data_IF_795383566922
#
_entry.id   IF_795383566922
#
_cell.length_a   1.000
_cell.length_b   1.000
_cell.length_c   1.000
_cell.angle_alpha   90.00
_cell.angle_beta   90.00
_cell.angle_gamma   90.00
#
_symmetry.space_group_name_H-M   'P 1'
#
loop_
_entity.id
_entity.type
_entity.pdbx_description
1 polymer ?
#
# COMPACT_ATOMS: atom_id res chain seq x y z
N UNK A 1 26.38 3.14 14.90
CA UNK A 1 25.29 3.87 14.83
C UNK A 1 24.35 3.62 15.86
N UNK A 2 23.57 4.43 16.41
CA UNK A 2 22.81 4.24 17.87
C UNK A 2 21.46 3.33 17.82
N UNK A 3 21.42 2.11 19.06
CA UNK A 3 20.98 1.57 19.10
C UNK A 3 19.26 1.34 18.52
N UNK A 4 18.79 0.40 17.46
CA UNK A 4 17.62 0.45 16.89
C UNK A 4 16.90 0.24 17.63
N UNK A 5 17.12 -0.73 18.77
CA UNK A 5 15.98 -1.20 19.99
C UNK A 5 15.56 0.07 21.22
N UNK A 6 16.14 1.23 20.83
CA UNK A 6 15.74 2.86 21.19
C UNK A 6 14.37 3.22 20.57
N UNK A 7 14.25 2.90 19.74
CA UNK A 7 13.31 3.59 18.88
C UNK A 7 11.58 2.69 19.06
N UNK A 8 11.90 1.48 19.80
CA UNK A 8 10.39 1.22 20.10
C UNK A 8 9.97 0.62 21.71
N UNK A 9 8.99 0.13 22.04
CA UNK A 9 9.18 -0.63 23.20
C UNK A 9 8.09 -2.07 23.06
N UNK A 10 8.26 -2.86 23.47
CA UNK A 10 7.49 -3.62 23.29
C UNK A 10 5.96 -3.83 24.67
N UNK A 11 5.36 -4.38 24.50
CA UNK A 11 3.69 -4.41 24.85
C UNK A 11 3.85 -5.64 25.16
N UNK A 12 3.72 -5.92 26.56
CA UNK A 12 4.42 -7.15 27.23
C UNK A 12 2.62 -8.44 27.01
N UNK A 13 1.68 -7.68 27.16
CA UNK A 13 0.47 -8.47 26.32
C UNK A 13 0.61 -8.82 25.40
N UNK A 14 0.72 -7.97 24.36
CA UNK A 14 0.76 -8.48 22.91
C UNK A 14 1.90 -9.56 22.57
N UNK A 15 2.88 -9.23 23.13
CA UNK A 15 4.12 -10.02 22.90
C UNK A 15 4.10 -11.64 23.98
N UNK A 16 3.24 -11.75 24.84
CA UNK A 16 3.07 -12.82 25.06
C UNK A 16 1.61 -13.21 24.34
N UNK A 17 0.98 -12.73 23.48
CA UNK A 17 0.22 -13.63 22.45
C UNK A 17 0.42 -13.92 21.40
N UNK A 18 1.73 -13.16 20.92
CA UNK A 18 2.63 -13.74 19.88
C UNK A 18 3.65 -15.24 20.30
N UNK A 19 4.12 -15.25 21.44
CA UNK A 19 4.72 -15.68 22.27
C UNK A 19 3.87 -17.25 21.89
N UNK A 20 2.67 -17.39 22.09
CA UNK A 20 2.11 -18.33 22.65
C UNK A 20 1.90 -19.31 20.81
N UNK A 21 1.39 -17.89 20.04
CA UNK A 21 0.74 -18.26 18.45
C UNK A 21 2.12 -19.27 18.14
N UNK A 22 3.18 -18.15 18.37
CA UNK A 22 4.78 -19.47 17.60
C UNK A 22 4.76 -20.64 18.24
N UNK A 23 4.72 -20.93 19.44
CA UNK A 23 4.60 -21.57 20.69
C UNK A 23 3.56 -23.08 19.76
N UNK A 24 2.79 -22.59 18.82
CA UNK A 24 1.57 -23.57 17.92
C UNK A 24 1.65 -23.99 16.76
N UNK A 25 1.97 -22.55 15.95
CA UNK A 25 3.00 -22.87 14.76
C UNK A 25 4.17 -22.65 14.26
N UNK A 26 4.72 -23.86 13.90
CA UNK A 26 6.01 -24.33 13.56
C UNK A 26 6.85 -22.91 12.05
N UNK A 27 5.14 -22.55 11.23
CA UNK A 27 6.04 -22.36 10.08
C UNK A 27 6.43 -20.64 10.41
N UNK A 28 5.64 -19.78 11.52
CA UNK A 28 6.16 -18.18 11.85
C UNK A 28 4.97 -17.63 11.06
N UNK A 29 5.37 -16.18 11.45
CA UNK A 29 3.65 -15.82 11.41
C UNK A 29 4.01 -14.91 9.70
N UNK A 30 3.03 -14.11 9.27
CA UNK A 30 2.76 -13.16 8.01
C UNK A 30 2.54 -11.58 9.18
N UNK A 31 3.53 -10.60 7.90
CA UNK A 31 3.75 -9.62 8.79
C UNK A 31 3.19 -8.68 7.63
N UNK A 32 1.89 -7.90 7.60
CA UNK A 32 1.86 -7.13 7.02
C UNK A 32 2.46 -5.55 7.44
N UNK A 33 2.68 -5.07 6.52
CA UNK A 33 3.49 -3.57 6.76
C UNK A 33 2.75 -2.26 5.63
N UNK A 34 1.93 -1.27 6.25
CA UNK A 34 2.02 -0.01 5.57
C UNK A 34 2.33 0.98 6.33
N UNK A 35 2.65 2.43 5.66
CA UNK A 35 2.89 3.81 6.37
C UNK A 35 2.21 4.50 5.34
N UNK A 36 1.00 5.34 6.25
CA UNK A 36 0.95 6.64 5.38
C UNK A 36 1.60 7.54 5.49
N UNK A 37 1.59 8.11 4.19
CA UNK A 37 2.59 9.19 3.51
C UNK A 37 2.81 9.24 2.24
N UNK A 38 4.03 8.88 1.46
CA UNK A 38 4.58 9.15 0.54
C UNK A 38 3.57 8.79 -0.96
N UNK A 39 3.46 7.40 -0.95
CA UNK A 39 2.56 6.66 -2.27
C UNK A 39 1.76 5.93 -1.16
N UNK A 40 0.41 6.75 -1.43
CA UNK A 40 -1.09 5.41 -1.79
C UNK A 40 -1.91 5.93 -2.44
N UNK A 41 -1.80 5.67 -3.53
CA UNK A 41 -2.54 6.43 -4.49
C UNK A 41 -3.89 5.88 -4.13
N UNK A 42 -5.22 6.44 -4.14
CA UNK A 42 -6.51 5.85 -4.08
C UNK A 42 -6.86 5.37 -2.29
N UNK A 43 -5.59 5.74 -2.13
CA UNK A 43 -5.88 5.14 0.13
C UNK A 43 -6.19 3.55 0.25
N UNK A 44 -5.09 3.29 -0.85
CA UNK A 44 -5.42 1.68 -1.05
C UNK A 44 -5.10 1.22 0.58
N UNK A 45 -3.94 1.66 0.82
CA UNK A 45 -2.98 0.51 1.82
C UNK A 45 -4.24 1.59 3.20
N UNK A 46 -4.16 2.60 3.62
CA UNK A 46 -4.84 3.09 4.60
C UNK A 46 -6.25 2.65 4.61
N UNK A 47 -7.30 2.05 3.31
CA UNK A 47 -8.68 1.43 3.29
C UNK A 47 -8.42 -0.35 3.77
N UNK A 48 -7.12 -0.56 3.76
CA UNK A 48 -6.91 -2.07 4.37
C UNK A 48 -6.41 -1.88 5.63
N UNK A 49 -5.79 -1.08 6.04
CA UNK A 49 -5.85 -1.22 7.37
C UNK A 49 -6.75 -0.46 8.33
N UNK A 50 -7.21 0.36 7.85
CA UNK A 50 -8.69 0.47 8.74
C UNK A 50 -9.16 -0.29 8.49
N UNK A 51 -9.70 -1.45 7.27
CA UNK A 51 -10.65 -2.32 7.21
C UNK A 51 -10.17 -3.26 8.38
N UNK A 52 -8.44 -3.46 8.65
CA UNK A 52 -8.56 -5.03 9.36
C UNK A 52 -8.42 -4.36 10.54
N UNK A 53 -8.27 -3.14 11.13
CA UNK A 53 -8.19 -2.39 12.48
C UNK A 53 -10.15 -2.54 13.10
N UNK A 54 -10.91 -2.07 12.21
CA UNK A 54 -12.14 -2.03 12.35
C UNK A 54 -12.63 -3.22 12.77
N UNK A 55 -12.24 -4.52 11.82
CA UNK A 55 -13.48 -5.48 11.56
C UNK A 55 -12.57 -6.76 12.66
N UNK A 56 -11.08 -6.83 13.09
CA UNK A 56 -10.80 -8.10 13.75
C UNK A 56 -9.96 -7.49 14.95
N UNK A 57 -9.92 -8.45 15.93
CA UNK A 57 -9.37 -8.41 17.13
C UNK A 57 -7.38 -7.93 17.29
N UNK A 58 -7.48 -7.35 17.51
CA UNK A 58 -6.07 -6.85 17.84
C UNK A 58 -5.44 -6.48 18.98
N UNK A 59 -4.38 -6.64 19.19
CA UNK A 59 -3.35 -5.58 20.26
C UNK A 59 -2.13 -5.89 20.03
N UNK A 60 -1.51 -4.43 20.60
CA UNK A 60 -0.13 -4.08 20.53
C UNK A 60 0.74 -4.45 21.05
N UNK A 61 2.10 -4.90 20.24
CA UNK A 61 3.09 -5.27 20.36
C UNK A 61 4.44 -5.14 20.50
N UNK A 62 4.50 -4.13 20.22
CA UNK A 62 5.46 -2.61 20.48
C UNK A 62 4.99 -1.92 19.88
N UNK A 63 5.74 -0.89 20.32
CA UNK A 63 5.58 0.76 20.06
C UNK A 63 6.56 1.87 19.31
N UNK A 64 6.60 2.40 18.42
CA UNK A 64 7.35 3.26 18.18
C UNK A 64 7.45 4.35 19.06
N UNK A 65 8.27 5.37 19.51
CA UNK A 65 8.81 6.59 19.28
C UNK A 65 8.40 7.34 18.22
N UNK A 66 7.24 7.65 18.06
CA UNK A 66 6.99 8.69 17.64
C UNK A 66 7.48 9.95 17.79
N UNK A 67 7.47 10.31 18.56
CA UNK A 67 8.18 11.77 19.15
C UNK A 67 9.34 11.73 18.23
N UNK A 68 10.22 10.65 18.08
CA UNK A 68 11.47 10.65 17.20
C UNK A 68 11.75 10.48 16.25
N UNK A 69 10.56 9.90 15.44
CA UNK A 69 10.32 9.51 14.44
C UNK A 69 9.51 10.29 13.16
N UNK A 70 8.29 11.26 13.67
CA UNK A 70 7.49 12.43 12.92
C UNK A 70 8.05 13.57 13.41
N UNK A 71 7.85 14.33 12.04
CA UNK A 71 7.88 15.74 12.29
C UNK A 71 6.61 16.04 12.48
N UNK A 72 6.38 16.71 13.58
CA UNK A 72 4.99 17.45 13.59
C UNK A 72 4.94 18.64 13.12
N UNK A 73 5.92 19.34 12.39
CA UNK A 73 5.36 20.66 11.84
C UNK A 73 5.48 20.39 10.29
N UNK A 74 6.08 18.71 9.79
CA UNK A 74 4.96 18.56 8.61
C UNK A 74 3.61 17.83 8.55
N UNK A 75 3.33 17.06 9.26
CA UNK A 75 2.57 16.83 10.08
C UNK A 75 1.59 16.95 11.16
N UNK A 76 0.84 17.85 10.85
CA UNK A 76 -0.07 18.13 12.52
C UNK A 76 -0.52 17.63 12.59
N UNK A 77 -0.60 16.78 14.16
CA UNK A 77 -1.93 16.14 14.98
C UNK A 77 -2.69 17.29 14.81
N UNK A 78 -4.53 16.22 14.84
CA UNK A 78 -5.64 17.00 15.08
C UNK A 78 -5.17 17.34 16.94
N UNK A 79 -6.03 18.78 17.25
CA UNK A 79 -6.30 18.72 18.40
C UNK A 79 -7.72 19.92 18.38
N UNK A 80 -8.62 19.40 19.27
CA UNK A 80 -10.15 19.33 19.19
C UNK A 80 -10.02 21.09 20.36
N UNK A 81 -10.11 21.73 19.78
CA UNK A 81 -10.82 23.05 20.70
C UNK A 81 -12.35 23.25 20.82
N UNK A 82 -12.82 23.02 22.13
CA UNK A 82 -14.11 23.29 21.95
C UNK A 82 -14.39 24.27 23.68
N UNK A 83 -15.00 25.44 23.06
CA UNK A 83 -15.23 26.58 23.64
C UNK A 83 -14.21 27.43 24.10
N UNK A 84 -13.39 27.47 25.30
CA UNK A 84 -12.49 27.82 26.02
C UNK A 84 -11.05 26.99 26.06
N UNK A 85 -11.22 25.83 25.80
CA UNK A 85 -9.77 25.12 26.24
C UNK A 85 -10.21 24.07 25.22
N UNK A 86 -8.73 23.22 25.12
CA UNK A 86 -8.14 21.77 24.43
C UNK A 86 -8.99 20.67 25.06
N UNK A 87 -9.95 20.34 24.28
CA UNK A 87 -10.53 18.63 25.11
C UNK A 87 -10.39 16.85 24.13
N UNK A 88 -9.81 16.79 22.60
CA UNK A 88 -9.04 16.00 22.77
C UNK A 88 -7.68 16.41 22.06
N UNK A 89 -6.87 14.92 22.07
CA UNK A 89 -5.32 15.30 20.57
C UNK A 89 -5.45 13.85 20.40
N UNK A 90 -5.17 13.68 18.86
CA UNK A 90 -5.17 12.69 17.99
C UNK A 90 -3.80 12.21 18.30
N UNK A 91 -3.42 11.27 19.28
CA UNK A 91 -1.70 10.64 19.26
C UNK A 91 -1.49 10.23 17.62
N UNK A 92 -0.46 10.34 17.08
CA UNK A 92 0.28 9.57 15.98
C UNK A 92 0.77 8.34 16.59
N UNK A 93 -0.27 7.25 15.73
CA UNK A 93 0.71 5.42 16.61
C UNK A 93 1.20 4.96 15.56
N UNK A 94 2.80 4.73 15.88
CA UNK A 94 3.17 3.73 14.86
C UNK A 94 3.43 2.34 15.62
N UNK A 95 2.54 1.60 15.36
CA UNK A 95 2.45 0.60 16.23
C UNK A 95 2.46 -1.04 15.25
N UNK A 96 3.32 -2.14 16.04
CA UNK A 96 3.08 -3.47 15.38
C UNK A 96 2.41 -3.85 16.40
N UNK A 97 1.74 -4.85 15.78
CA UNK A 97 -0.01 -5.02 16.59
C UNK A 97 -0.03 -6.76 15.61
N UNK A 98 -0.29 -7.47 16.85
CA UNK A 98 -0.99 -9.08 16.30
C UNK A 98 -2.39 -9.07 16.00
N UNK A 99 -3.23 -9.41 15.56
CA UNK A 99 -3.85 -9.30 14.93
C UNK A 99 -4.42 -10.71 14.60
N UNK A 100 -5.93 -11.36 14.62
CA UNK A 100 -6.71 -12.55 14.23
C UNK A 100 -7.19 -12.47 12.99
N UNK A 101 -7.18 -13.42 12.02
CA UNK A 101 -7.77 -13.14 10.51
C UNK A 101 -9.50 -14.20 11.24
N UNK A 102 -10.13 -14.40 10.64
CA UNK A 102 -11.37 -15.07 10.80
C UNK A 102 -11.52 -16.10 11.33
N UNK A 103 -10.09 -17.05 10.84
CA UNK A 103 -10.04 -18.30 11.37
C UNK A 103 -9.73 -18.15 12.48
N UNK A 104 -9.07 -17.16 13.45
CA UNK A 104 -8.22 -17.11 14.53
C UNK A 104 -7.04 -17.25 14.53
N UNK A 105 -6.22 -17.22 13.06
CA UNK A 105 -4.96 -17.36 12.78
C UNK A 105 -4.10 -16.02 13.09
N UNK A 106 -3.28 -15.90 14.34
CA UNK A 106 -2.28 -14.86 13.82
C UNK A 106 -1.31 -14.41 12.84
N UNK A 107 -1.42 -12.93 12.79
CA UNK A 107 -0.14 -12.10 11.77
C UNK A 107 -0.30 -11.34 12.44
N UNK A 108 1.04 -10.46 12.26
CA UNK A 108 1.27 -8.92 12.32
C UNK A 108 1.09 -8.32 11.35
N UNK A 109 0.57 -6.69 12.08
CA UNK A 109 0.22 -5.80 11.06
C UNK A 109 1.31 -4.62 12.35
N UNK A 110 2.29 -4.22 11.31
CA UNK A 110 2.93 -2.91 11.09
C UNK A 110 2.49 -1.66 10.47
N UNK A 111 1.60 -0.49 11.11
CA UNK A 111 1.15 0.61 10.64
C UNK A 111 1.09 1.75 11.45
N UNK A 112 1.10 2.58 10.50
CA UNK A 112 0.56 4.11 11.38
C UNK A 112 1.78 5.37 10.25
N UNK A 113 1.79 6.49 10.80
CA UNK A 113 2.70 7.63 10.16
C UNK A 113 4.20 6.97 9.61
N UNK A 114 4.10 7.30 7.85
CA UNK A 114 5.51 7.12 7.67
C UNK A 114 6.79 7.98 8.64
N UNK A 115 7.78 7.54 8.84
CA UNK A 115 8.98 7.89 9.30
C UNK A 115 9.33 9.27 9.04
N UNK A 116 9.45 10.14 9.12
CA UNK A 116 9.99 11.69 8.52
C UNK A 116 11.86 11.62 8.56
N UNK A 117 12.23 11.00 9.63
CA UNK A 117 13.75 10.90 10.39
C UNK A 117 14.35 9.39 10.16
N UNK A 118 15.23 9.50 10.61
CA UNK A 118 16.34 8.26 10.80
C UNK A 118 15.76 6.60 10.40
N UNK A 119 15.39 6.89 9.26
CA UNK A 119 15.17 5.34 8.24
C UNK A 119 15.60 4.44 8.27
N UNK A 120 17.20 4.76 7.90
CA UNK A 120 18.17 3.53 8.02
C UNK A 120 18.27 2.43 9.95
N UNK A 121 17.85 3.25 10.64
CA UNK A 121 17.49 3.00 12.04
C UNK A 121 16.26 2.02 12.54
N UNK A 122 15.36 3.07 11.93
CA UNK A 122 13.86 2.88 11.71
C UNK A 122 13.75 1.20 11.05
N UNK A 123 14.40 0.84 9.52
CA UNK A 123 14.37 -0.25 8.84
C UNK A 123 15.15 -1.42 9.97
N UNK A 124 16.58 -0.99 10.66
CA UNK A 124 16.96 -1.82 11.44
C UNK A 124 16.32 -2.37 12.55
N UNK A 125 15.40 -1.44 13.31
CA UNK A 125 14.32 -2.12 14.61
C UNK A 125 13.35 -2.94 13.51
N UNK A 126 12.71 -2.51 12.90
CA UNK A 126 12.06 -3.55 11.87
C UNK A 126 12.30 -4.88 11.64
N UNK A 127 13.99 -5.07 11.53
CA UNK A 127 14.29 -6.34 11.21
C UNK A 127 15.04 -6.87 12.31
N UNK A 128 14.88 -6.25 13.49
CA UNK A 128 14.89 -6.66 14.57
C UNK A 128 13.50 -7.71 15.12
N UNK A 129 12.60 -7.05 14.76
CA UNK A 129 10.83 -7.14 15.02
C UNK A 129 11.06 -8.44 14.12
N UNK A 130 10.90 -8.43 13.04
CA UNK A 130 11.02 -9.26 12.16
C UNK A 130 11.29 -11.01 12.58
N UNK A 131 12.88 -10.63 13.12
CA UNK A 131 13.54 -11.79 13.78
C UNK A 131 12.88 -12.36 14.73
N UNK A 132 12.74 -11.34 16.09
CA UNK A 132 12.28 -11.59 17.52
C UNK A 132 10.81 -12.36 17.52
N UNK A 133 10.34 -11.86 16.16
CA UNK A 133 8.66 -12.47 16.29
C UNK A 133 8.77 -13.62 15.30
N UNK A 134 9.99 -14.06 14.71
CA UNK A 134 9.56 -15.43 13.96
C UNK A 134 8.55 -14.87 12.45
N UNK A 135 8.93 -13.99 11.76
CA UNK A 135 8.21 -13.73 10.97
C UNK A 135 8.56 -14.29 9.48
N UNK A 136 8.12 -15.05 8.95
CA UNK A 136 8.35 -15.90 7.80
C UNK A 136 8.31 -15.35 6.31
N UNK A 137 7.23 -14.23 6.18
CA UNK A 137 7.30 -13.60 5.46
C UNK A 137 6.06 -12.23 5.16
N UNK A 138 6.90 -10.61 5.27
CA UNK A 138 6.83 -9.35 5.37
C UNK A 138 6.05 -8.81 4.00
N UNK A 139 5.03 -8.68 4.11
CA UNK A 139 4.33 -8.10 2.54
C UNK A 139 3.82 -6.52 3.06
N UNK A 140 4.48 -5.66 1.61
CA UNK A 140 3.78 -4.01 2.04
C UNK A 140 2.57 -4.15 1.03
N UNK A 141 2.29 -2.67 0.75
CA UNK A 141 0.89 -3.03 -0.24
C UNK A 141 0.47 -1.48 -0.56
N UNK A 142 0.23 -1.36 -1.15
CA UNK A 142 0.23 0.30 -1.39
C UNK A 142 -0.73 0.68 -2.92
N UNK A 143 -1.31 1.79 -3.30
CA UNK A 143 -1.80 2.19 -4.49
C UNK A 143 -0.27 2.81 -5.41
N UNK A 144 -0.44 2.76 -6.14
CA UNK A 144 0.35 3.48 -7.37
C UNK A 144 -0.67 4.27 -8.91
N UNK A 145 -0.46 5.78 -9.04
CA UNK A 145 -1.28 5.74 -9.94
C UNK A 145 -0.42 5.92 -11.57
N UNK A 146 -1.28 5.51 -11.99
CA UNK A 146 -1.11 4.61 -13.24
C UNK A 146 -1.86 5.13 -14.33
N UNK A 147 -1.45 5.24 -15.74
CA UNK A 147 -2.53 5.52 -16.83
C UNK A 147 -3.32 4.34 -17.34
N UNK A 148 -4.41 4.15 -16.65
CA UNK A 148 -5.11 3.10 -16.45
C UNK A 148 -6.58 3.36 -16.29
N UNK A 149 -7.29 2.99 -17.17
CA UNK A 149 -9.20 3.39 -17.09
C UNK A 149 -9.59 2.78 -16.03
N UNK A 150 -10.78 3.00 -14.98
CA UNK A 150 -11.22 3.06 -13.68
C UNK A 150 -12.40 1.50 -14.50
N UNK A 151 -12.93 1.23 -15.43
CA UNK A 151 -13.74 0.83 -16.92
C UNK A 151 -12.76 -0.68 -16.79
N UNK A 152 -11.92 -1.05 -16.57
CA UNK A 152 -10.80 -2.28 -16.85
C UNK A 152 -10.46 -2.83 -15.03
N UNK A 153 -10.34 -4.16 -15.49
CA UNK A 153 -9.72 -4.42 -13.91
C UNK A 153 -8.15 -4.38 -13.24
N UNK A 154 -8.53 -3.99 -12.38
CA UNK A 154 -7.41 -3.15 -11.69
C UNK A 154 -5.90 -4.27 -11.47
N UNK A 155 -4.98 -3.87 -12.45
CA UNK A 155 -3.88 -4.36 -12.63
C UNK A 155 -2.90 -4.28 -10.92
N UNK A 156 -1.57 -4.98 -10.45
CA UNK A 156 -0.87 -5.42 -9.48
C UNK A 156 0.19 -5.30 -10.18
N UNK A 157 1.24 -4.57 -9.53
CA UNK A 157 2.69 -4.82 -9.64
C UNK A 157 3.64 -5.86 -8.63
N UNK A 158 3.65 -7.05 -8.21
CA UNK A 158 4.71 -7.20 -7.47
C UNK A 158 5.88 -6.82 -7.33
N UNK A 159 6.57 -7.51 -6.49
CA UNK A 159 7.71 -6.77 -6.17
C UNK A 159 8.45 -7.25 -4.37
N UNK A 160 9.80 -7.47 -4.47
CA UNK A 160 10.45 -7.95 -3.56
C UNK A 160 10.96 -9.30 -3.93
N UNK A 161 11.45 -10.29 -3.14
CA UNK A 161 11.74 -11.17 -3.74
C UNK A 161 11.31 -12.73 -3.89
N UNK A 162 9.79 -12.48 -3.11
CA UNK A 162 8.40 -13.33 -3.31
C UNK A 162 7.75 -13.49 -3.97
N UNK A 163 7.75 -12.83 -5.12
CA UNK A 163 7.39 -12.78 -6.32
C UNK A 163 6.52 -14.05 -7.05
N UNK A 164 6.81 -15.15 -7.05
CA UNK A 164 6.67 -16.27 -7.40
C UNK A 164 4.97 -16.72 -6.42
N UNK A 165 5.01 -15.86 -5.55
CA UNK A 165 3.90 -16.16 -4.42
C UNK A 165 2.61 -14.95 -5.49
N UNK A 166 2.76 -14.75 -6.32
CA UNK A 166 1.63 -13.72 -7.47
C UNK A 166 1.95 -14.41 -8.91
N UNK A 167 2.00 -15.55 -9.10
CA UNK A 167 1.95 -15.90 -10.48
C UNK A 167 1.09 -15.24 -11.82
N UNK A 168 1.69 -15.17 -12.64
CA UNK A 168 1.38 -14.07 -14.02
C UNK A 168 1.06 -13.01 -13.82
N UNK A 169 1.53 -12.65 -12.73
CA UNK A 169 1.74 -10.69 -12.65
C UNK A 169 3.39 -10.39 -13.30
N UNK A 170 3.53 -9.76 -13.76
CA UNK A 170 5.20 -8.94 -14.32
C UNK A 170 4.85 -7.62 -13.60
N UNK A 171 5.99 -6.90 -13.48
CA UNK A 171 5.98 -5.24 -13.41
C UNK A 171 6.25 -5.00 -15.03
N UNK A 172 5.40 -3.97 -15.10
CA UNK A 172 5.15 -3.40 -16.42
C UNK A 172 6.73 -2.72 -16.26
N UNK A 173 8.01 -2.15 -15.94
CA UNK A 173 8.85 -1.41 -15.38
C UNK A 173 10.33 -2.65 -15.58
N UNK A 174 11.65 -2.33 -16.41
CA UNK A 174 12.51 -3.44 -16.46
C UNK A 174 13.59 -2.77 -15.35
N UNK A 175 13.61 -1.22 -15.36
CA UNK A 175 14.18 -0.16 -14.36
C UNK A 175 12.99 1.35 -14.28
N UNK A 176 13.18 1.37 -12.98
CA UNK A 176 12.49 2.63 -12.44
C UNK A 176 13.46 3.35 -11.46
N UNK A 177 13.71 4.30 -11.57
CA UNK A 177 13.61 5.04 -10.52
C UNK A 177 12.59 6.26 -10.07
N UNK A 178 12.50 6.01 -8.63
CA UNK A 178 11.32 6.56 -7.76
C UNK A 178 12.17 6.94 -6.70
N UNK A 179 11.38 7.72 -6.12
CA UNK A 179 11.67 8.59 -4.98
C UNK A 179 11.39 7.57 -3.96
N UNK A 180 12.62 7.50 -3.05
CA UNK A 180 12.65 6.65 -1.82
C UNK A 180 11.51 6.95 -0.69
N UNK A 181 10.86 5.87 -0.03
CA UNK A 181 9.93 5.31 1.23
C UNK A 181 10.49 4.69 2.24
N UNK A 182 9.77 5.14 3.70
CA UNK A 182 10.28 4.34 4.90
C UNK A 182 9.94 2.51 4.51
N UNK A 183 8.93 2.75 3.31
CA UNK A 183 8.60 1.18 3.50
C UNK A 183 9.24 0.66 2.27
N UNK A 184 9.25 1.23 1.04
CA UNK A 184 10.58 0.57 0.27
C UNK A 184 12.22 0.28 0.75
N UNK A 185 12.38 1.45 1.60
CA UNK A 185 13.54 1.38 2.98
C UNK A 185 13.15 -0.50 3.49
N UNK A 186 12.71 -0.37 4.07
CA UNK A 186 12.45 -1.81 5.36
C UNK A 186 12.12 -2.86 4.57
N UNK A 187 11.54 -2.65 2.88
CA UNK A 187 11.51 -4.04 1.96
C UNK A 187 13.12 -4.11 1.44
N UNK A 188 13.62 -2.97 1.20
CA UNK A 188 15.00 -3.42 0.70
C UNK A 188 15.74 -4.06 1.81
N UNK A 189 16.20 -3.45 2.83
CA UNK A 189 16.92 -3.81 4.15
C UNK A 189 16.53 -5.47 4.60
N UNK A 190 14.87 -5.44 4.06
CA UNK A 190 14.85 -7.26 4.94
C UNK A 190 15.54 -7.82 3.92
N UNK A 191 15.57 -7.59 2.65
CA UNK A 191 15.59 -8.91 1.54
C UNK A 191 17.09 -8.63 1.47
N UNK A 192 18.36 -7.46 1.71
CA UNK A 192 19.98 -7.53 1.98
C UNK A 192 19.80 -8.40 3.12
N UNK A 193 19.04 -8.86 4.66
CA UNK A 193 19.45 -9.74 5.52
C UNK A 193 18.63 -10.84 5.36
N UNK A 194 17.79 -11.33 3.85
CA UNK A 194 17.89 -12.65 3.46
C UNK A 194 16.46 -13.09 3.92
N UNK A 195 15.48 -12.11 4.38
CA UNK A 195 13.96 -12.14 5.20
C UNK A 195 12.93 -12.29 3.74
N UNK A 196 12.14 -12.94 3.56
CA UNK A 196 11.29 -13.25 2.44
C UNK A 196 10.50 -12.13 2.23
N UNK A 197 10.46 -11.18 1.54
CA UNK A 197 9.45 -9.89 1.18
C UNK A 197 8.67 -9.80 -0.14
N UNK A 198 7.25 -9.50 0.09
CA UNK A 198 6.60 -9.51 -0.89
C UNK A 198 5.91 -8.04 -1.01
N UNK A 199 6.18 -7.31 -1.93
CA UNK A 199 5.44 -5.87 -2.36
C UNK A 199 4.10 -5.85 -3.40
N UNK A 200 3.04 -4.99 -3.35
CA UNK A 200 1.27 -5.10 -3.79
C UNK A 200 1.47 -3.93 -4.24
N UNK A 201 1.88 -4.06 -5.69
CA UNK A 201 1.35 -2.00 -6.22
C UNK A 201 0.10 -2.24 -6.38
N UNK A 202 -0.75 -1.74 -6.72
CA UNK A 202 -1.94 -2.32 -6.82
C UNK A 202 -1.76 -0.67 -7.98
N UNK A 203 -2.46 -0.66 -9.06
CA UNK A 203 -2.86 -0.17 -10.41
C UNK A 203 -3.88 0.80 -10.20
N UNK A 204 -3.73 2.05 -9.65
CA UNK A 204 -4.92 3.01 -9.89
C UNK A 204 -4.91 4.29 -10.55
N UNK A 205 -6.18 4.43 -11.29
CA UNK A 205 -6.13 5.40 -12.23
C UNK A 205 -6.03 6.74 -12.08
N UNK A 206 -4.93 7.16 -12.30
CA UNK A 206 -4.50 8.93 -11.90
C UNK A 206 -5.28 9.95 -11.58
N UNK A 207 -6.21 9.65 -12.68
CA UNK A 207 -6.93 10.57 -12.11
C UNK A 207 -8.05 10.73 -10.94
N UNK A 208 -8.06 9.66 -10.35
CA UNK A 208 -8.79 9.62 -9.03
C UNK A 208 -7.60 8.86 -8.07
N UNK A 209 -6.04 8.96 -8.15
CA UNK A 209 -5.58 8.67 -7.06
C UNK A 209 -5.39 9.67 -5.86
N UNK A 210 -6.31 10.83 -5.90
CA UNK A 210 -6.24 11.71 -4.74
C UNK A 210 -7.15 11.27 -3.92
N UNK A 211 -8.07 10.39 -4.14
CA UNK A 211 -9.30 9.79 -3.30
C UNK A 211 -9.42 8.60 -3.57
N UNK A 212 -10.24 8.25 -2.19
CA UNK A 212 -10.50 6.55 -1.54
C UNK A 212 -10.58 6.07 -3.26
N UNK A 213 -9.88 5.00 -3.60
CA UNK A 213 -10.30 4.07 -4.54
C UNK A 213 -10.77 2.51 -4.56
N UNK A 214 -11.78 1.89 -3.56
CA UNK A 214 -11.60 0.80 -3.00
C UNK A 214 -11.38 -0.61 -4.15
N UNK A 215 -11.58 -0.51 -5.01
CA UNK A 215 -10.89 -1.62 -6.08
C UNK A 215 -9.87 -1.59 -5.98
N UNK A 216 -8.73 -0.71 -5.95
CA UNK A 216 -7.70 -0.96 -5.75
C UNK A 216 -7.21 -1.52 -4.54
N UNK A 217 -7.82 -1.25 -3.21
CA UNK A 217 -7.59 -1.96 -2.22
C UNK A 217 -8.18 -3.40 -2.18
N UNK A 218 -9.06 -3.53 -2.50
CA UNK A 218 -9.79 -4.80 -2.96
C UNK A 218 -9.34 -6.37 -3.51
N UNK A 219 -8.33 -5.35 -4.69
CA UNK A 219 -7.42 -5.82 -5.72
C UNK A 219 -6.71 -6.27 -4.76
N UNK A 220 -5.53 -5.02 -3.95
CA UNK A 220 -4.33 -5.49 -3.78
C UNK A 220 -4.71 -6.52 -2.29
N UNK A 221 -5.55 -6.57 -1.39
CA UNK A 221 -6.20 -7.24 0.15
C UNK A 221 -6.53 -9.04 -0.98
N UNK A 222 -6.63 -8.88 -1.74
CA UNK A 222 -7.31 -10.31 -2.60
C UNK A 222 -5.90 -10.94 -3.43
N UNK A 223 -4.62 -10.24 -3.57
CA UNK A 223 -3.48 -10.68 -3.55
C UNK A 223 -2.89 -10.89 -2.52
N UNK A 224 -2.97 -10.11 -1.52
CA UNK A 224 -2.05 -10.03 0.11
C UNK A 224 -2.75 -11.69 0.21
N UNK A 225 -4.10 -11.90 0.67
CA UNK A 225 -4.66 -13.19 1.18
C UNK A 225 -4.41 -14.14 0.11
N UNK A 226 -4.38 -14.42 -1.18
CA UNK A 226 -3.95 -15.73 -2.17
C UNK A 226 -2.28 -15.62 -1.68
N UNK A 227 -0.99 -15.01 -1.66
CA UNK A 227 -0.08 -15.13 -1.72
C UNK A 227 0.51 -15.56 0.01
N UNK A 228 -0.33 -15.14 0.73
CA UNK A 228 -0.64 -15.53 2.82
C UNK A 228 -1.37 -16.84 3.08
N UNK A 229 -2.25 -16.55 2.75
CA UNK A 229 -3.30 -17.83 3.32
C UNK A 229 -4.79 -17.07 3.90
N UNK A 230 -3.64 -15.74 4.23
CA UNK A 230 -5.05 -15.07 5.30
C UNK A 230 -6.35 -15.18 5.08
N UNK A 231 -7.42 -14.94 5.84
CA UNK A 231 -9.08 -15.23 5.47
C UNK A 231 -9.40 -13.99 5.96
N UNK A 232 -9.28 -13.03 5.31
CA UNK A 232 -10.19 -11.82 5.49
C UNK A 232 -11.60 -11.49 4.80
N UNK A 233 -12.58 -12.20 4.88
CA UNK A 233 -13.74 -12.19 4.00
C UNK A 233 -14.92 -10.45 4.35
N UNK A 234 -14.05 -10.30 5.68
CA UNK A 234 -15.68 -9.21 5.79
C UNK A 234 -14.80 -7.59 5.52
N UNK A 235 -13.70 -7.78 5.20
CA UNK A 235 -12.75 -6.57 4.67
C UNK A 235 -12.95 -6.60 2.95
N UNK A 236 -12.79 -7.67 2.94
CA UNK A 236 -13.04 -7.84 1.32
C UNK A 236 -14.40 -7.60 0.98
N UNK A 237 -15.55 -7.97 1.40
CA UNK A 237 -16.85 -7.52 1.33
C UNK A 237 -17.40 -6.27 1.59
N UNK A 238 -16.59 -5.49 2.52
CA UNK A 238 -16.86 -3.72 2.54
C UNK A 238 -16.55 -3.40 1.65
N UNK A 239 -14.76 -3.36 1.35
CA UNK A 239 -14.23 -2.90 0.11
C UNK A 239 -15.14 -3.43 -1.49
N UNK A 240 -15.68 -4.44 -1.46
CA UNK A 240 -16.44 -4.46 -2.62
C UNK A 240 -17.74 -3.90 -2.54
N UNK A 241 -18.37 -3.46 -1.36
CA UNK A 241 -19.61 -2.47 -1.51
C UNK A 241 -19.55 -1.16 -1.98
N UNK A 242 -18.10 -0.68 -1.15
CA UNK A 242 -17.44 0.67 -1.34
C UNK A 242 -17.01 1.39 -2.76
N UNK A 243 -16.52 -0.08 -3.65
CA UNK A 243 -16.17 -0.42 -4.72
C UNK A 243 -17.16 0.35 -5.61
N UNK A 244 -18.49 -0.71 -5.51
CA UNK A 244 -19.53 -0.50 -6.49
C UNK A 244 -20.29 0.78 -6.75
N UNK A 245 -19.93 1.35 -5.44
CA UNK A 245 -20.62 2.90 -5.31
C UNK A 245 -19.58 4.02 -5.76
N UNK A 246 -18.24 3.61 -4.95
CA UNK A 246 -17.29 4.82 -6.27
C UNK A 246 -17.68 4.73 -7.43
N UNK A 247 -17.53 3.67 -8.07
CA UNK A 247 -17.72 3.12 -9.41
C UNK A 247 -18.69 3.73 -9.93
N UNK A 248 -19.67 3.81 -9.53
CA UNK A 248 -21.26 4.43 -10.13
C UNK A 248 -21.03 6.39 -10.15
N UNK A 249 -20.26 6.29 -8.74
CA UNK A 249 -20.17 8.00 -8.75
C UNK A 249 -19.05 8.60 -10.00
N UNK A 250 -17.96 7.94 -10.03
CA UNK A 250 -16.80 7.77 -10.96
C UNK A 250 -17.69 8.01 -12.35
N UNK A 251 -19.10 7.03 -13.10
CA UNK A 251 -19.58 6.84 -14.33
C UNK A 251 -20.18 7.98 -14.18
N UNK A 252 -20.94 8.63 -12.85
CA UNK A 252 -21.81 9.55 -13.15
C UNK A 252 -21.22 10.81 -13.41
N UNK A 253 -20.21 11.05 -12.55
CA UNK A 253 -19.22 12.78 -12.63
C UNK A 253 -19.17 12.75 -14.23
N UNK A 254 -18.72 11.68 -14.76
CA UNK A 254 -17.63 11.52 -15.69
C UNK A 254 -18.76 11.70 -17.22
N UNK A 255 -20.19 11.43 -16.74
CA UNK A 255 -21.20 11.27 -17.68
C UNK A 255 -21.90 12.76 -18.04
N UNK A 256 -21.59 13.54 -16.79
CA UNK A 256 -22.44 14.44 -16.56
C UNK A 256 -21.83 15.76 -17.22
N UNK A 257 -20.33 16.17 -17.78
CA UNK A 257 -20.71 17.31 -18.62
C UNK A 257 -18.46 17.24 -19.19
N UNK A 258 -17.40 16.54 -18.43
CA UNK A 258 -16.63 16.92 -18.96
C UNK A 258 -15.92 16.34 -20.63
N UNK A 259 -15.81 16.85 -21.36
CA UNK A 259 -15.79 15.97 -22.90
C UNK A 259 -13.98 15.45 -22.84
N UNK A 260 -13.54 16.40 -21.90
CA UNK A 260 -11.96 16.21 -22.12
C UNK A 260 -12.07 14.57 -21.15
N UNK A 261 -12.67 14.38 -19.80
CA UNK A 261 -12.28 13.40 -18.85
C UNK A 261 -12.68 12.17 -19.97
N UNK A 262 -14.04 12.20 -20.70
CA UNK A 262 -14.69 11.32 -21.11
C UNK A 262 -14.07 10.54 -22.43
N UNK A 263 -12.83 12.09 -23.08
CA UNK A 263 -11.68 11.45 -24.18
C UNK A 263 -10.80 10.82 -23.65
N UNK A 264 -10.27 11.54 -22.44
CA UNK A 264 -8.89 10.52 -21.81
C UNK A 264 -9.40 9.32 -21.25
N UNK A 265 -10.38 8.74 -21.14
CA UNK A 265 -10.80 7.67 -20.17
C UNK A 265 -10.98 6.90 -21.71
N UNK A 266 -11.89 7.06 -23.04
CA UNK A 266 -11.54 6.36 -23.83
C UNK A 266 -10.18 5.91 -24.57
N UNK A 267 -9.71 6.78 -24.57
CA UNK A 267 -7.86 7.26 -24.86
C UNK A 267 -6.75 5.72 -24.03
N UNK A 268 -7.39 5.86 -22.56
CA UNK A 268 -6.90 5.00 -21.71
C UNK A 268 -7.50 3.61 -22.00
N UNK A 269 -8.67 3.24 -22.11
CA UNK A 269 -9.54 2.25 -22.16
C UNK A 269 -8.57 1.53 -24.11
N UNK A 270 -8.69 2.03 -24.58
CA UNK A 270 -8.01 1.53 -26.07
C UNK A 270 -5.90 1.40 -25.82
N UNK A 271 -5.50 1.73 -25.33
CA UNK A 271 -4.46 1.73 -24.94
C UNK A 271 -4.02 0.03 -23.83
N UNK A 272 -5.32 -0.17 -23.08
CA UNK A 272 -5.22 -0.84 -22.08
C UNK A 272 -5.63 -2.31 -22.83
N UNK A 273 -6.77 -2.16 -23.61
CA UNK A 273 -7.46 -3.59 -24.59
C UNK A 273 -6.29 -3.59 -25.65
N UNK A 274 -5.08 -2.48 -26.32
CA UNK A 274 -4.08 -3.01 -26.69
C UNK A 274 -3.25 -3.52 -26.30
N UNK A 275 -2.40 -3.58 -24.83
CA UNK A 275 -1.95 -4.41 -24.19
C UNK A 275 -2.30 -5.53 -24.01
N UNK A 276 -3.37 -5.88 -23.24
CA UNK A 276 -3.95 -6.93 -22.88
C UNK A 276 -4.30 -8.01 -23.79
N UNK A 277 -5.03 -7.07 -25.30
CA UNK A 277 -4.99 -7.97 -26.47
C UNK A 277 -3.86 -8.37 -27.18
N UNK A 278 -2.58 -8.20 -26.84
CA UNK A 278 -1.28 -8.42 -27.25
C UNK A 278 -0.84 -9.84 -26.18
N UNK A 279 -0.77 -9.46 -25.00
CA UNK A 279 -0.57 -10.66 -24.11
C UNK A 279 -1.36 -11.82 -24.02
N UNK A 280 -2.40 -12.02 -24.68
CA UNK A 280 -3.10 -12.78 -24.93
C UNK A 280 -2.66 -13.47 -26.26
N UNK A 281 -2.66 -12.92 -27.02
CA UNK A 281 -2.12 -13.28 -28.61
C UNK A 281 -1.05 -13.88 -28.77
N UNK A 282 -0.04 -14.32 -27.98
CA UNK A 282 0.92 -14.45 -27.35
C UNK A 282 1.73 -15.35 -28.52
N UNK A 283 1.33 -15.67 -29.61
CA UNK A 283 2.19 -16.24 -30.65
C UNK A 283 1.75 -15.86 -32.38
N UNK A 284 1.30 -14.27 -32.14
CA UNK A 284 1.23 -13.57 -33.53
C UNK A 284 2.44 -13.07 -33.31
N UNK A 285 3.25 -12.91 -34.52
CA UNK A 285 4.52 -11.92 -34.67
C UNK A 285 3.66 -10.64 -35.29
N UNK A 286 4.05 -9.35 -34.56
CA UNK A 286 3.27 -8.38 -34.27
C UNK A 286 4.50 -7.19 -34.42
N UNK A 287 5.24 -6.48 -34.97
CA UNK A 287 6.20 -5.61 -34.90
C UNK A 287 5.73 -4.75 -33.92
N UNK A 288 7.18 -4.46 -33.15
CA UNK A 288 6.84 -3.59 -31.77
C UNK A 288 6.52 -2.27 -32.01
N UNK A 289 5.18 -1.94 -31.78
CA UNK A 289 4.71 -0.52 -31.83
C UNK A 289 5.53 -0.18 -31.07
N UNK A 290 6.37 1.30 -31.19
CA UNK A 290 6.99 1.94 -30.03
C UNK A 290 6.19 2.85 -29.27
N UNK A 291 5.80 2.33 -28.34
CA UNK A 291 5.11 2.48 -26.73
C UNK A 291 5.83 3.56 -26.35
N UNK A 292 5.11 4.85 -25.82
CA UNK A 292 6.82 6.01 -25.79
C UNK A 292 7.04 5.35 -23.78
N UNK A 293 7.87 6.35 -23.82
CA UNK A 293 9.49 5.37 -22.93
C UNK A 293 7.86 6.25 -21.67
N UNK A 294 8.79 5.38 -19.90
CA UNK A 294 8.36 6.43 -18.78
C UNK A 294 8.93 7.93 -18.78
N UNK A 295 9.91 8.34 -19.69
CA UNK A 295 10.50 9.59 -19.79
C UNK A 295 9.87 10.64 -20.50
N UNK A 296 8.97 10.12 -22.13
CA UNK A 296 8.07 10.52 -22.52
C UNK A 296 6.84 10.60 -22.09
N UNK A 297 6.01 9.81 -21.33
CA UNK A 297 4.96 10.61 -20.40
C UNK A 297 5.36 11.31 -19.27
N UNK A 298 6.04 11.05 -18.51
CA UNK A 298 6.50 12.11 -17.91
C UNK A 298 7.08 13.66 -18.52
N UNK A 299 7.63 13.60 -19.54
CA UNK A 299 7.91 14.84 -20.01
C UNK A 299 6.33 15.66 -20.67
N UNK A 300 5.33 15.26 -21.46
CA UNK A 300 4.00 15.08 -21.67
C UNK A 300 3.36 15.73 -20.59
N UNK A 301 3.38 14.94 -19.21
CA UNK A 301 3.11 15.42 -17.76
C UNK A 301 3.62 16.90 -17.13
N UNK A 302 5.21 16.85 -17.45
CA UNK A 302 5.18 18.38 -17.35
C UNK A 302 5.28 19.33 -18.02
N UNK A 303 4.84 18.99 -19.27
CA UNK A 303 4.33 20.04 -20.27
C UNK A 303 2.90 20.43 -19.78
N UNK A 304 2.18 19.47 -20.03
CA UNK A 304 0.77 19.32 -19.61
C UNK A 304 0.57 20.51 -18.63
N UNK A 305 1.31 20.42 -17.17
CA UNK A 305 1.15 21.17 -15.75
C UNK A 305 2.16 22.57 -16.05
N UNK A 306 2.71 22.69 -17.13
CA UNK A 306 3.11 23.77 -17.44
C UNK A 306 2.41 24.98 -18.15
N UNK A 307 1.69 24.34 -19.26
CA UNK A 307 0.48 24.68 -19.85
C UNK A 307 -0.81 25.65 -18.95
N UNK A 308 -0.64 24.74 -17.75
CA UNK A 308 -1.76 25.23 -16.94
C UNK A 308 -1.27 26.45 -15.79
N UNK A 309 0.04 26.56 -15.51
CA UNK A 309 0.39 27.28 -14.31
C UNK A 309 0.73 28.99 -15.27
N UNK A 310 0.58 28.76 -17.08
CA UNK A 310 1.00 29.65 -17.89
C UNK A 310 -0.67 30.83 -18.31
N UNK A 311 -1.90 30.00 -17.62
CA UNK A 311 -3.01 30.81 -18.35
C UNK A 311 -3.69 31.04 -16.49
N UNK A 312 -3.05 31.21 -15.79
CA UNK A 312 -3.72 32.23 -14.33
C UNK A 312 -2.77 33.07 -14.15
#
# INVERSE_FOLDING_TARGET
>A
MADPQSLYEWEPKGLAVVDMALAQESAGLVMLYHFEGYIDAGETGEQIVDGLLESLPHQVVARFDHDRLVDYRARRPLLTFRRDRWTAYETPTLDVRVVQDATGAPFLLLSGPEPDVEWERFAAAVEQIVERLGVRLAVNFHGIPMGVPHTRPVGVTPHGNRTDLMPGHRSPFDEAQVPGSAEALVEYRLMEAGHDVLGVAAHVPHYVARSAYPDAALTALESITAATGLVLPAIAHALRTEAHRTQTEIDRQIGQGDEELVSLVEGLEHQYDAVAGSETRGNLVAEPVDLPSADEIGLEFERFLAEREGDS
#
